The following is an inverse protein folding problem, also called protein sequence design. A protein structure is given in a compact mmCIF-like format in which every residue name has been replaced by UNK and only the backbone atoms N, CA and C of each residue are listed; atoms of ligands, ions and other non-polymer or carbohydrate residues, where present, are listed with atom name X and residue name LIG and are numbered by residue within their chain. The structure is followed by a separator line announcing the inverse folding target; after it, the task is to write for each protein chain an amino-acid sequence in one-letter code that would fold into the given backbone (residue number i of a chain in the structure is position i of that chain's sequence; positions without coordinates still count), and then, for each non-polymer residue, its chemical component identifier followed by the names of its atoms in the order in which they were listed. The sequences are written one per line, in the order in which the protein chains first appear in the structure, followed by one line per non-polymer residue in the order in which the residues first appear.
data_IF_707712770953
#
_entry.id   IF_707712770953
#
_cell.length_a   1.000
_cell.length_b   1.000
_cell.length_c   1.000
_cell.angle_alpha   90.00
_cell.angle_beta   90.00
_cell.angle_gamma   90.00
#
_symmetry.space_group_name_H-M   'P 1'
#
loop_
_entity.id
_entity.type
_entity.pdbx_description
1 polymer ?
#
# COMPACT_ATOMS: atom_id res chain seq x y z
N UNK A 1 -24.51 2.32 17.88
CA UNK A 1 -23.24 3.38 17.85
C UNK A 1 -22.19 2.81 17.87
N UNK A 2 -21.17 2.34 17.13
CA UNK A 2 -19.57 1.64 17.03
C UNK A 2 -18.82 3.11 18.23
N UNK A 3 -18.00 2.60 19.02
CA UNK A 3 -17.18 2.90 19.56
C UNK A 3 -15.75 2.90 19.22
N UNK A 4 -15.70 2.05 18.17
CA UNK A 4 -14.25 1.22 17.58
C UNK A 4 -13.95 2.05 16.83
N UNK A 5 -12.44 2.29 16.51
CA UNK A 5 -12.22 3.17 15.09
C UNK A 5 -12.04 1.91 13.98
N UNK A 6 -12.69 2.11 12.73
CA UNK A 6 -12.89 1.55 11.75
C UNK A 6 -11.45 0.46 11.34
N UNK A 7 -11.68 -0.57 10.91
CA UNK A 7 -10.83 -1.35 10.31
C UNK A 7 -10.21 -1.08 9.28
N UNK A 8 -8.99 -1.01 9.06
CA UNK A 8 -7.66 -0.31 8.03
C UNK A 8 -8.04 -1.30 7.02
N UNK A 9 -8.62 -0.57 5.84
CA UNK A 9 -8.72 -1.85 4.62
C UNK A 9 -7.38 -1.89 3.82
N UNK A 10 -7.35 -2.86 4.23
CA UNK A 10 -5.34 -3.44 3.23
C UNK A 10 -6.34 -4.10 2.44
N UNK A 11 -7.22 -4.45 1.76
CA UNK A 11 -7.30 -5.10 0.45
C UNK A 11 -7.12 -3.66 -0.41
N UNK A 12 -7.80 -2.68 0.00
CA UNK A 12 -7.39 -1.48 -0.87
C UNK A 12 -6.21 -0.81 -0.58
N UNK A 13 -5.79 -1.53 0.14
CA UNK A 13 -4.06 -0.64 0.24
C UNK A 13 -3.10 -1.93 -0.75
N UNK A 14 -3.21 -3.16 -1.20
CA UNK A 14 -2.73 -3.73 -1.98
C UNK A 14 -3.02 -3.34 -3.38
N UNK A 15 -4.10 -3.02 -3.42
CA UNK A 15 -5.03 -2.91 -4.97
C UNK A 15 -3.93 -1.98 -4.92
N UNK A 16 -4.12 -0.79 -4.31
CA UNK A 16 -3.67 0.13 -4.58
C UNK A 16 -2.14 0.09 -5.27
N UNK A 17 -1.09 -0.70 -4.26
CA UNK A 17 0.00 -1.07 -4.99
C UNK A 17 0.29 -1.92 -6.06
N UNK A 18 -0.66 -2.93 -6.58
CA UNK A 18 -1.15 -2.98 -7.74
C UNK A 18 -1.07 -2.03 -8.66
N UNK A 19 -2.25 -1.22 -8.66
CA UNK A 19 -2.09 -0.18 -9.63
C UNK A 19 -1.30 0.79 -9.78
N UNK A 20 -0.40 1.15 -9.02
CA UNK A 20 0.65 1.63 -8.96
C UNK A 20 1.63 1.07 -9.92
N UNK A 21 1.68 -0.20 -9.43
CA UNK A 21 2.88 -0.90 -9.88
C UNK A 21 2.30 -1.17 -11.69
N UNK A 22 0.77 -1.74 -11.89
CA UNK A 22 0.92 -1.57 -13.37
C UNK A 22 0.71 -0.24 -14.14
N UNK A 23 0.67 0.82 -13.62
CA UNK A 23 0.87 2.24 -14.30
C UNK A 23 1.78 2.56 -14.60
N UNK A 24 3.04 1.69 -13.72
CA UNK A 24 3.99 1.80 -14.51
C UNK A 24 4.60 0.94 -15.62
N UNK A 25 4.06 -0.22 -16.07
CA UNK A 25 3.88 -1.16 -16.94
C UNK A 25 5.09 -1.60 -16.10
N UNK A 26 5.31 -2.19 -14.95
CA UNK A 26 6.34 -2.95 -13.94
C UNK A 26 5.85 -4.09 -13.76
N UNK A 27 6.84 -5.40 -14.51
CA UNK A 27 6.60 -6.63 -13.63
C UNK A 27 6.90 -6.88 -11.93
N UNK A 28 6.67 -7.77 -11.29
CA UNK A 28 7.08 -8.26 -10.23
C UNK A 28 8.36 -8.09 -10.11
N UNK A 29 9.42 -8.56 -11.08
CA UNK A 29 10.98 -8.58 -10.85
C UNK A 29 10.86 -7.27 -10.92
N UNK A 30 10.35 -6.37 -11.96
CA UNK A 30 10.79 -5.16 -12.27
C UNK A 30 10.86 -4.55 -10.69
N UNK A 31 9.73 -4.91 -10.09
CA UNK A 31 9.39 -3.91 -8.80
C UNK A 31 10.41 -4.68 -7.71
N UNK A 32 10.35 -6.16 -7.60
CA UNK A 32 11.95 -6.31 -6.31
C UNK A 32 12.67 -5.88 -7.18
N UNK A 33 13.10 -5.80 -8.34
CA UNK A 33 14.86 -4.76 -8.24
C UNK A 33 14.63 -3.56 -8.19
N UNK A 34 13.67 -2.90 -8.24
CA UNK A 34 13.78 -1.33 -7.68
C UNK A 34 13.19 -1.57 -6.17
N UNK A 35 12.54 -2.04 -5.57
CA UNK A 35 12.58 -1.89 -4.66
C UNK A 35 13.91 -2.67 -3.60
N UNK A 36 14.34 -3.90 -4.00
CA UNK A 36 15.12 -4.34 -3.09
C UNK A 36 14.35 -5.06 -2.24
N UNK A 37 13.55 -6.17 -2.80
CA UNK A 37 12.57 -7.09 -2.16
C UNK A 37 11.93 -8.00 -2.76
N UNK A 38 12.41 -9.67 -2.32
CA UNK A 38 11.99 -10.26 -2.50
C UNK A 38 10.76 -10.90 -3.74
N UNK A 39 10.90 -10.95 -4.74
CA UNK A 39 9.57 -10.96 -5.65
C UNK A 39 8.20 -12.29 -5.47
N UNK A 40 8.97 -12.63 -4.58
CA UNK A 40 7.86 -13.38 -3.66
C UNK A 40 6.71 -12.87 -2.52
N UNK A 41 7.97 -12.06 -1.42
CA UNK A 41 7.49 -10.97 -1.25
C UNK A 41 6.22 -10.29 -1.79
N UNK A 42 6.57 -9.71 -2.84
CA UNK A 42 5.51 -8.90 -3.58
C UNK A 42 3.87 -9.16 -4.00
N UNK A 43 4.33 -10.98 -4.56
CA UNK A 43 3.27 -11.65 -4.89
C UNK A 43 2.29 -11.84 -4.01
N UNK A 44 3.08 -11.94 -2.58
CA UNK A 44 2.15 -12.75 -1.44
C UNK A 44 1.37 -10.87 -0.70
N UNK A 45 1.98 -10.36 -1.00
CA UNK A 45 1.13 -8.64 -0.58
C UNK A 45 0.14 -8.35 -1.14
N UNK A 46 0.18 -8.44 -2.35
CA UNK A 46 -0.61 -7.92 -3.49
C UNK A 46 -1.47 -9.10 -3.73
N UNK A 47 -1.83 -10.67 -3.43
CA UNK A 47 -2.54 -11.46 -3.30
C UNK A 47 -3.08 -11.20 -1.72
N UNK A 48 -2.71 -10.77 -0.68
CA UNK A 48 -3.56 -10.81 0.35
C UNK A 48 -3.17 -11.25 1.40
N UNK A 49 -2.37 -12.66 0.82
CA UNK A 49 -1.56 -13.35 2.20
C UNK A 49 -0.61 -12.99 3.38
N UNK A 50 -0.18 -11.79 3.01
CA UNK A 50 0.22 -10.66 3.92
C UNK A 50 0.39 -9.21 4.18
N UNK A 51 0.30 -8.99 5.11
CA UNK A 51 0.64 -7.40 4.97
C UNK A 51 1.29 -6.64 4.66
N UNK A 52 2.68 -7.21 5.34
CA UNK A 52 4.12 -6.93 4.98
C UNK A 52 4.19 -5.53 6.25
N UNK A 53 5.54 -5.49 6.43
CA UNK A 53 6.09 -4.87 7.75
C UNK A 53 6.20 -3.44 6.91
N UNK A 54 6.27 -2.32 7.93
CA UNK A 54 6.48 -1.36 7.84
C UNK A 54 7.78 -0.34 6.88
N UNK A 55 8.61 -0.92 7.50
CA UNK A 55 10.04 -1.17 6.61
C UNK A 55 9.83 -1.64 5.05
N UNK A 56 8.93 -2.81 4.92
CA UNK A 56 8.88 -3.23 3.09
C UNK A 56 7.98 -2.03 2.76
N UNK A 57 6.93 -1.49 3.20
CA UNK A 57 6.36 -0.51 2.45
C UNK A 57 6.91 1.09 2.68
N UNK A 58 7.69 1.15 3.50
CA UNK A 58 8.96 2.51 2.75
C UNK A 58 9.16 1.90 2.03
N UNK A 59 9.88 1.12 1.62
CA UNK A 59 10.93 0.55 0.45
C UNK A 59 9.89 0.22 -1.30
N UNK A 60 8.66 0.43 -0.46
CA UNK A 60 7.62 0.03 -2.14
C UNK A 60 7.25 1.29 -2.44
N UNK A 61 7.00 2.52 -1.30
CA UNK A 61 6.81 3.59 -1.33
C UNK A 61 8.49 4.66 -2.28
N UNK A 62 9.49 4.21 -1.72
CA UNK A 62 10.71 4.89 -2.47
C UNK A 62 10.72 4.39 -3.70
N UNK A 63 10.50 2.60 -4.37
CA UNK A 63 10.66 3.03 -5.59
C UNK A 63 9.86 3.24 -6.35
N UNK A 64 8.78 2.99 -5.75
CA UNK A 64 7.18 3.92 -6.64
C UNK A 64 7.56 5.22 -6.82
N UNK A 65 8.18 5.76 -6.04
CA UNK A 65 8.42 7.33 -5.79
C UNK A 65 6.77 7.95 -5.81
N UNK A 66 6.27 7.49 -4.83
CA UNK A 66 5.31 8.25 -4.24
C UNK A 66 5.25 7.92 -2.33
N UNK A 67 4.91 9.18 -1.77
CA UNK A 67 4.87 9.46 -0.44
C UNK A 67 4.20 8.42 0.18
N UNK A 68 4.56 7.25 1.34
CA UNK A 68 4.51 6.72 2.47
C UNK A 68 3.06 7.17 3.11
N UNK A 69 2.57 8.44 3.15
CA UNK A 69 1.35 8.85 3.65
C UNK A 69 0.20 8.57 2.38
N UNK A 70 0.93 8.91 1.43
CA UNK A 70 -0.17 9.00 0.02
C UNK A 70 -0.62 7.25 -0.20
N UNK A 71 0.21 6.37 -0.03
CA UNK A 71 0.02 5.13 -0.25
C UNK A 71 -0.62 4.16 0.73
N UNK A 72 -0.58 4.92 2.20
CA UNK A 72 -1.51 4.71 3.30
C UNK A 72 -2.61 5.07 3.45
N UNK A 73 -2.78 5.83 2.57
CA UNK A 73 -4.10 7.02 2.59
C UNK A 73 -4.82 5.32 1.72
N UNK A 74 -4.49 5.05 1.54
CA UNK A 74 -5.88 3.77 1.12
C UNK A 74 -6.07 2.85 2.23
N UNK A 75 -5.42 2.85 3.36
CA UNK A 75 -6.33 2.28 4.57
C UNK A 75 -7.36 2.91 4.98
N UNK A 76 -7.67 4.06 4.27
CA UNK A 76 -8.99 4.74 4.56
C UNK A 76 -9.92 4.86 4.01
N UNK A 77 -9.54 3.54 3.26
CA UNK A 77 -10.76 4.00 1.27
C UNK A 77 -12.26 3.34 2.32
N UNK A 78 -13.09 3.96 1.93
CA UNK A 78 -14.52 4.04 2.44
C UNK A 78 -14.93 4.52 3.65
N UNK A 79 -14.15 5.20 4.22
CA UNK A 79 -14.14 6.04 5.30
C UNK A 79 -14.17 7.27 5.48
N UNK A 80 -14.16 8.16 6.10
CA UNK A 80 -13.36 9.68 5.88
C UNK A 80 -12.21 9.29 6.73
N UNK A 81 -11.10 10.02 6.68
CA UNK A 81 -9.85 10.28 7.47
C UNK A 81 -10.77 11.26 8.52
N UNK A 82 -10.51 11.98 9.50
CA UNK A 82 -10.23 12.58 10.40
C UNK A 82 -9.87 14.29 9.45
N UNK A 83 -10.56 15.23 8.95
CA UNK A 83 -10.73 16.11 8.47
C UNK A 83 -9.59 17.10 9.51
N UNK A 84 -8.50 17.55 9.29
CA UNK A 84 -8.08 18.14 9.92
C UNK A 84 -8.72 19.24 9.65
N UNK A 85 -9.22 19.15 9.74
CA UNK A 85 -9.61 19.93 9.79
C UNK A 85 -9.54 20.85 8.70
N UNK A 86 -9.39 20.63 8.96
CA UNK A 86 -9.52 20.88 8.81
C UNK A 86 -9.68 21.48 8.57
N UNK A 87 -9.76 21.11 8.70
CA UNK A 87 -9.90 21.66 8.78
C UNK A 87 -9.81 21.30 9.06
#
# INVERSE_FOLDING_TARGET
MTIFPPEPDFEALRLELARLRAARGWSYDELAARSGLARRTLIEIEQGRTIGTLKTWHALAHALNTPLDELFGALCHGHEPPTSGGG
#
